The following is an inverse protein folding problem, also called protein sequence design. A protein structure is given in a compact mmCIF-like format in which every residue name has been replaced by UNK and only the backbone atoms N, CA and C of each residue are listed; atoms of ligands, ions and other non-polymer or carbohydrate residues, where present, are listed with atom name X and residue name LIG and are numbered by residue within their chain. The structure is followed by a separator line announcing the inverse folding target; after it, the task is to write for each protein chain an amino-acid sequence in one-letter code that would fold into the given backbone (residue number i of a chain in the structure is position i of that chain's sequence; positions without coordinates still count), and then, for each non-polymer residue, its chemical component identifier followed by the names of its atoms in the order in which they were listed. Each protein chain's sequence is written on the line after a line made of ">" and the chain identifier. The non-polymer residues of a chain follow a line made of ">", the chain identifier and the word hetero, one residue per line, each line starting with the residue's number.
data_IF_251980141928
#
_entry.id   IF_251980141928
#
_cell.length_a   1.000
_cell.length_b   1.000
_cell.length_c   1.000
_cell.angle_alpha   90.00
_cell.angle_beta   90.00
_cell.angle_gamma   90.00
#
_symmetry.space_group_name_H-M   'P 1'
#
loop_
_entity.id
_entity.type
_entity.pdbx_description
1 polymer ?
#
# COMPACT_ATOMS: atom_id res chain seq x y z
N UNK A 1 -14.30 -14.33 -0.22
CA UNK A 1 -14.26 -14.07 1.24
C UNK A 1 -13.39 -14.58 2.44
N UNK A 2 -12.47 -13.67 2.74
CA UNK A 2 -11.62 -13.78 3.91
C UNK A 2 -12.26 -13.50 5.51
N UNK A 3 -12.42 -15.46 6.08
CA UNK A 3 -13.04 -15.42 6.99
C UNK A 3 -12.30 -14.73 8.41
N UNK A 4 -13.36 -14.01 8.40
CA UNK A 4 -12.66 -12.41 9.66
C UNK A 4 -12.71 -13.34 11.03
N UNK A 5 -11.62 -13.61 12.01
CA UNK A 5 -11.93 -14.12 13.46
C UNK A 5 -12.65 -13.69 13.94
N UNK A 6 -13.53 -14.84 14.51
CA UNK A 6 -15.23 -14.38 15.51
C UNK A 6 -14.76 -13.88 16.33
N UNK A 7 -14.12 -13.73 16.98
CA UNK A 7 -13.65 -13.25 18.31
C UNK A 7 -13.59 -11.53 18.66
N UNK A 8 -13.34 -11.01 17.23
CA UNK A 8 -13.43 -9.43 16.99
C UNK A 8 -15.04 -8.97 17.09
N UNK A 9 -15.31 -8.57 18.52
CA UNK A 9 -16.65 -8.29 19.04
C UNK A 9 -17.17 -6.84 17.82
N UNK A 10 -16.84 -6.59 17.05
CA UNK A 10 -16.89 -5.68 16.01
C UNK A 10 -16.89 -6.13 14.28
N UNK A 11 -17.16 -5.60 13.75
CA UNK A 11 -16.93 -6.22 12.16
C UNK A 11 -16.07 -5.08 11.42
N UNK A 12 -14.63 -5.42 11.49
CA UNK A 12 -14.00 -4.81 10.55
C UNK A 12 -14.04 -4.94 8.71
N UNK A 13 -14.38 -3.53 8.44
CA UNK A 13 -14.04 -3.88 6.86
C UNK A 13 -13.07 -2.89 6.29
N UNK A 14 -12.24 -2.98 5.42
CA UNK A 14 -11.16 -2.18 4.60
C UNK A 14 -11.54 -1.90 3.25
N UNK A 15 -11.43 -0.60 2.42
CA UNK A 15 -11.68 -0.45 1.66
C UNK A 15 -10.29 0.51 0.73
N UNK A 16 -9.99 0.60 -0.19
CA UNK A 16 -9.02 1.20 -0.91
C UNK A 16 -9.35 1.25 -1.95
N UNK A 17 -8.83 2.70 -2.64
CA UNK A 17 -9.10 2.83 -4.16
C UNK A 17 -7.33 3.48 -5.13
N UNK A 18 -7.66 2.47 -5.93
CA UNK A 18 -6.79 2.85 -7.00
C UNK A 18 -7.01 3.74 -7.79
N UNK A 19 -5.45 4.63 -8.56
CA UNK A 19 -6.16 5.80 -9.80
C UNK A 19 -5.16 5.05 -10.95
N UNK A 20 -6.25 4.70 -11.83
CA UNK A 20 -5.77 4.73 -12.89
C UNK A 20 -4.55 5.29 -13.45
N UNK A 21 -4.28 6.47 -13.13
CA UNK A 21 -3.15 7.35 -13.50
C UNK A 21 -1.89 7.40 -13.03
N UNK A 22 -1.67 6.38 -12.06
CA UNK A 22 -0.67 6.14 -11.17
C UNK A 22 -0.36 4.57 -11.43
N UNK A 23 -1.32 3.59 -11.69
CA UNK A 23 -1.85 2.29 -12.07
C UNK A 23 -1.64 2.17 -13.34
N UNK A 24 -0.45 2.47 -14.00
CA UNK A 24 -0.48 2.46 -15.53
C UNK A 24 0.43 1.22 -16.34
N UNK A 25 0.87 0.03 -14.83
CA UNK A 25 1.95 -1.23 -15.63
C UNK A 25 1.15 -2.24 -14.52
N UNK A 26 1.69 -3.86 -14.68
CA UNK A 26 1.18 -4.92 -14.04
C UNK A 26 2.25 -4.95 -12.79
N UNK A 27 3.41 -4.08 -13.17
CA UNK A 27 4.26 -4.11 -11.55
C UNK A 27 3.60 -2.82 -10.63
N UNK A 28 3.45 -1.95 -11.09
CA UNK A 28 2.65 -1.09 -10.21
C UNK A 28 1.32 -1.32 -9.49
N UNK A 29 0.38 -2.34 -10.12
CA UNK A 29 -0.71 -2.82 -9.66
C UNK A 29 0.05 -3.81 -9.03
N UNK A 30 0.60 -4.58 -9.43
CA UNK A 30 0.93 -5.84 -8.06
C UNK A 30 1.62 -4.62 -6.96
N UNK A 31 2.66 -3.81 -7.15
CA UNK A 31 3.33 -3.19 -5.62
C UNK A 31 2.44 -2.74 -4.57
N UNK A 32 1.58 -2.13 -5.84
CA UNK A 32 0.65 -1.10 -4.71
C UNK A 32 -0.70 -1.85 -4.51
N UNK A 33 -1.28 -2.83 -4.78
CA UNK A 33 -1.94 -3.70 -4.28
C UNK A 33 -1.79 -4.29 -2.98
N UNK A 34 -0.47 -4.88 -3.08
CA UNK A 34 0.14 -5.78 -2.47
C UNK A 34 0.20 -5.42 -0.65
N UNK A 35 0.93 -3.39 -1.01
CA UNK A 35 0.45 -2.32 0.08
C UNK A 35 -0.51 -1.96 1.03
N UNK A 36 -1.85 -2.20 -0.33
CA UNK A 36 -2.41 -1.80 0.39
C UNK A 36 -3.48 -3.01 1.14
N UNK A 37 -3.31 -3.87 0.45
CA UNK A 37 -3.06 -5.75 1.41
C UNK A 37 -2.35 -5.78 2.72
N UNK A 38 -1.38 -4.94 2.75
CA UNK A 38 -0.60 -5.24 4.22
C UNK A 38 -1.59 -3.97 5.39
N UNK A 39 -1.29 -3.16 4.87
CA UNK A 39 -2.52 -2.09 5.27
C UNK A 39 -3.90 -2.69 5.97
N UNK A 40 -4.39 -3.47 5.03
CA UNK A 40 -5.86 -4.13 5.11
C UNK A 40 -5.12 -5.31 6.57
N UNK A 41 -4.25 -6.07 5.99
CA UNK A 41 -4.39 -6.97 7.50
C UNK A 41 -3.80 -6.29 8.79
N UNK A 42 -3.08 -5.15 8.48
CA UNK A 42 -2.85 -4.00 10.00
C UNK A 42 -4.32 -3.65 10.55
N UNK A 43 -5.69 -3.40 9.83
CA UNK A 43 -6.74 -3.12 10.10
C UNK A 43 -7.52 -4.02 11.02
N UNK A 44 -7.11 -5.16 9.96
CA UNK A 44 -8.01 -6.46 10.17
C UNK A 44 -8.20 -7.35 11.06
N UNK A 45 -6.39 -7.55 11.39
CA UNK A 45 -6.08 -8.45 12.85
C UNK A 45 -5.81 -7.23 13.72
N UNK A 46 -5.16 -6.42 13.43
CA UNK A 46 -4.32 -5.76 14.48
C UNK A 46 -5.51 -4.27 14.82
N UNK A 47 -6.03 -4.12 14.22
CA UNK A 47 -6.80 -2.65 14.40
C UNK A 47 -6.14 -1.41 14.34
N UNK A 48 -5.01 -1.45 13.55
CA UNK A 48 -4.28 -0.30 13.26
C UNK A 48 -4.40 0.14 11.92
N UNK A 49 -5.10 1.18 11.67
CA UNK A 49 -5.37 1.67 10.19
C UNK A 49 -4.44 2.32 9.54
N UNK A 50 -3.14 3.02 10.15
CA UNK A 50 -2.18 3.95 9.75
C UNK A 50 -1.16 3.57 10.27
N UNK A 51 -0.18 4.04 9.06
CA UNK A 51 1.71 3.95 8.92
C UNK A 51 2.20 2.62 8.76
N UNK A 52 3.48 2.82 8.84
CA UNK A 52 4.35 1.18 8.53
C UNK A 52 4.85 0.94 9.55
N UNK A 53 4.27 0.45 10.71
CA UNK A 53 5.02 0.18 11.79
C UNK A 53 5.11 -0.53 12.04
N UNK A 54 5.73 -1.31 13.38
CA UNK A 54 5.95 -2.74 13.34
C UNK A 54 5.03 -3.98 13.08
N UNK A 55 3.58 -3.93 12.86
CA UNK A 55 2.80 -4.41 12.47
C UNK A 55 2.88 -4.62 11.15
N UNK A 56 2.78 -3.34 10.20
CA UNK A 56 2.95 -3.28 9.00
C UNK A 56 4.02 -4.27 8.20
N UNK A 57 5.23 -3.75 9.03
CA UNK A 57 6.41 -4.54 8.46
C UNK A 57 6.30 -5.69 8.39
N UNK A 58 5.81 -6.76 9.94
CA UNK A 58 5.48 -8.20 9.69
C UNK A 58 4.49 -8.64 8.69
N UNK A 59 3.80 -7.51 8.34
CA UNK A 59 2.72 -8.47 7.44
C UNK A 59 3.40 -8.29 5.59
N UNK A 60 4.53 -7.16 5.52
CA UNK A 60 5.33 -7.20 4.29
C UNK A 60 6.54 -8.34 4.49
N UNK A 61 6.58 -8.62 5.51
CA UNK A 61 8.27 -9.56 5.21
C UNK A 61 7.21 -10.72 5.05
N UNK A 62 6.15 -11.18 5.76
CA UNK A 62 5.54 -12.50 5.53
C UNK A 62 5.03 -12.70 4.51
N UNK A 63 5.23 -11.22 3.10
CA UNK A 63 4.43 -11.41 2.16
C UNK A 63 5.37 -11.88 0.89
N UNK A 64 6.75 -11.58 1.58
CA UNK A 64 8.11 -11.76 1.10
C UNK A 64 8.54 -13.17 1.04
N UNK A 65 8.43 -13.27 2.90
CA UNK A 65 8.71 -14.99 2.27
C UNK A 65 7.93 -15.66 1.71
N UNK A 66 6.44 -15.71 1.83
CA UNK A 66 5.35 -16.21 0.64
C UNK A 66 5.88 -16.34 -0.21
N UNK A 67 6.34 -15.03 -1.19
CA UNK A 67 6.35 -14.63 -2.60
C UNK A 67 7.64 -14.31 -2.86
N UNK A 68 9.16 -15.17 -2.51
CA UNK A 68 10.38 -14.35 -2.85
C UNK A 68 10.59 -13.89 -3.95
N UNK A 69 9.43 -14.07 -5.04
CA UNK A 69 9.84 -13.67 -6.41
C UNK A 69 9.64 -12.29 -6.10
N UNK A 70 8.27 -11.41 -5.43
CA UNK A 70 8.34 -10.70 -5.52
C UNK A 70 9.27 -9.49 -5.44
N UNK A 71 9.49 -8.14 -5.65
CA UNK A 71 10.38 -7.25 -5.24
C UNK A 71 9.75 -6.59 -3.85
N UNK A 72 10.84 -6.01 -3.18
CA UNK A 72 10.87 -5.74 -2.13
C UNK A 72 9.54 -4.61 -1.55
N UNK A 73 8.80 -4.89 -0.59
CA UNK A 73 7.70 -4.07 -0.47
C UNK A 73 8.04 -2.67 0.02
N UNK A 74 7.79 -1.69 -0.53
CA UNK A 74 8.47 -0.59 -0.40
C UNK A 74 7.17 0.15 0.29
N UNK A 75 7.75 1.17 1.52
CA UNK A 75 7.23 1.84 1.95
C UNK A 75 6.27 2.98 1.60
N UNK A 76 7.16 4.00 0.61
CA UNK A 76 6.98 5.03 -0.16
C UNK A 76 6.65 4.16 -1.87
N UNK A 77 5.74 4.87 -2.42
CA UNK A 77 5.23 4.51 -3.85
C UNK A 77 6.50 6.10 -4.26
N UNK A 78 7.55 5.64 -5.05
CA UNK A 78 8.37 6.58 -5.29
C UNK A 78 8.45 5.92 -7.31
N UNK A 79 7.43 6.71 -7.02
CA UNK A 79 6.91 6.34 -9.25
C UNK A 79 6.92 7.32 -9.55
N UNK A 80 7.68 7.66 -10.79
CA UNK A 80 7.47 9.42 -11.56
C UNK A 80 6.19 8.97 -11.75
N UNK A 81 5.14 10.02 -11.83
CA UNK A 81 3.71 9.88 -12.30
C UNK A 81 3.71 10.95 -13.30
N UNK A 82 3.85 10.02 -14.72
CA UNK A 82 3.58 10.71 -15.57
C UNK A 82 2.32 12.18 -15.53
N UNK A 83 2.56 13.29 -15.70
CA UNK A 83 1.97 14.35 -15.52
C UNK A 83 1.61 15.32 -16.84
N UNK A 84 0.64 15.45 -16.95
CA UNK A 84 0.21 16.66 -18.04
C UNK A 84 1.04 17.67 -18.31
N UNK A 85 0.80 18.56 -16.99
CA UNK A 85 1.85 19.54 -16.68
C UNK A 85 2.82 19.70 -15.79
N UNK A 86 3.94 20.25 -15.71
CA UNK A 86 4.65 20.22 -14.14
C UNK A 86 4.58 21.86 -13.97
N UNK A 87 5.03 22.25 -12.72
CA UNK A 87 4.99 23.70 -12.43
C UNK A 87 6.61 23.44 -11.65
N UNK A 88 6.90 25.13 -11.97
CA UNK A 88 8.30 25.54 -11.37
C UNK A 88 7.58 26.68 -10.62
N UNK A 89 8.34 26.58 -9.08
CA UNK A 89 8.30 27.39 -8.40
C UNK A 89 8.92 29.02 -9.11
N UNK A 90 8.40 30.48 -9.49
CA UNK A 90 8.72 31.27 -10.17
C UNK A 90 9.72 32.22 -8.91
N UNK A 91 10.02 31.98 -7.98
CA UNK A 91 10.91 32.92 -6.65
C UNK A 91 12.26 31.67 -6.56
N UNK A 92 11.64 30.70 -6.30
CA UNK A 92 13.48 29.48 -5.60
C UNK A 92 13.35 28.77 -6.84
N UNK A 93 12.43 28.53 -8.17
CA UNK A 93 12.83 27.35 -9.14
C UNK A 93 12.61 26.44 -8.75
N UNK A 94 12.06 25.92 -7.54
CA UNK A 94 11.80 24.37 -7.15
C UNK A 94 10.96 24.05 -8.33
N UNK A 95 10.98 22.31 -8.54
CA UNK A 95 10.08 21.96 -8.96
C UNK A 95 9.82 20.76 -8.08
#
# INVERSE_FOLDING_TARGET
>A
MVKINKNLGCERVFSFELSSKIVDTAERLRDILIHELCHAACWIFNGISKGHGRPWKSWANKVMQKFPELPIIKRCHSYVIQTKFTYKCVKCGYR
#
